data_IF_738368620232
#
_entry.id   IF_738368620232
#
_cell.length_a   1.000
_cell.length_b   1.000
_cell.length_c   1.000
_cell.angle_alpha   90.00
_cell.angle_beta   90.00
_cell.angle_gamma   90.00
#
_symmetry.space_group_name_H-M   'P 1'
#
loop_
_entity.id
_entity.type
_entity.pdbx_description
1 polymer ?
#
# COMPACT_ATOMS: atom_id res chain seq x y z
N UNK A 1 33.87 -41.20 -38.48
CA UNK A 1 33.75 -42.11 -36.98
C UNK A 1 32.15 -40.96 -36.85
N UNK A 2 30.87 -41.40 -37.22
CA UNK A 2 29.67 -40.70 -36.57
C UNK A 2 29.22 -40.63 -35.15
N UNK A 3 29.51 -39.65 -34.87
CA UNK A 3 29.04 -39.16 -33.32
C UNK A 3 27.34 -39.57 -33.23
N UNK A 4 27.32 -40.68 -32.82
CA UNK A 4 25.52 -41.16 -32.46
C UNK A 4 25.32 -41.02 -31.19
N UNK A 5 24.81 -39.59 -30.49
CA UNK A 5 24.31 -39.85 -29.21
C UNK A 5 23.58 -40.84 -29.14
N UNK A 6 23.64 -41.05 -27.54
CA UNK A 6 22.87 -42.74 -27.23
C UNK A 6 21.68 -42.29 -26.87
N UNK A 7 20.48 -42.47 -26.73
CA UNK A 7 19.03 -42.37 -26.45
C UNK A 7 18.86 -41.54 -25.14
N UNK A 8 20.18 -42.25 -23.91
CA UNK A 8 20.19 -41.84 -22.81
C UNK A 8 20.55 -40.09 -22.30
N UNK A 9 21.52 -39.71 -23.38
CA UNK A 9 22.36 -38.74 -23.92
C UNK A 9 20.92 -37.70 -24.12
N UNK A 10 20.54 -37.81 -25.28
CA UNK A 10 19.51 -36.84 -25.50
C UNK A 10 18.42 -36.45 -24.72
N UNK A 11 18.16 -37.42 -24.02
CA UNK A 11 16.95 -37.07 -22.91
C UNK A 11 17.58 -36.17 -21.75
N UNK A 12 19.06 -36.30 -21.48
CA UNK A 12 19.95 -35.35 -20.65
C UNK A 12 19.66 -34.06 -21.05
N UNK A 13 19.40 -33.84 -22.24
CA UNK A 13 19.19 -32.00 -23.50
C UNK A 13 18.36 -31.58 -22.51
N UNK A 14 18.44 -29.98 -21.94
CA UNK A 14 17.38 -29.41 -21.23
C UNK A 14 16.02 -29.06 -22.55
N UNK A 15 15.22 -29.26 -22.69
CA UNK A 15 14.40 -29.68 -23.75
C UNK A 15 13.00 -27.41 -23.54
N UNK A 16 13.00 -27.30 -24.54
CA UNK A 16 11.75 -26.31 -24.44
C UNK A 16 10.65 -26.40 -23.81
N UNK A 17 9.86 -25.42 -23.38
CA UNK A 17 9.30 -26.03 -22.40
C UNK A 17 7.52 -25.44 -23.54
N UNK A 18 6.96 -26.60 -23.38
CA UNK A 18 5.46 -26.39 -24.01
C UNK A 18 4.51 -25.70 -23.21
N UNK A 19 4.42 -25.34 -22.15
CA UNK A 19 3.60 -24.79 -21.18
C UNK A 19 3.50 -23.46 -21.63
N UNK A 20 2.46 -22.15 -21.58
CA UNK A 20 2.08 -21.48 -21.28
C UNK A 20 2.68 -20.96 -19.37
N UNK A 21 3.43 -19.90 -19.44
CA UNK A 21 3.96 -19.52 -17.91
C UNK A 21 2.66 -19.13 -17.15
N UNK A 22 2.46 -19.94 -15.87
CA UNK A 22 1.63 -19.46 -15.03
C UNK A 22 1.58 -18.20 -14.86
N UNK A 23 -0.07 -17.95 -14.67
CA UNK A 23 -0.19 -16.36 -13.85
C UNK A 23 0.41 -16.79 -12.31
N UNK A 24 0.97 -15.36 -11.45
CA UNK A 24 1.49 -15.50 -10.13
C UNK A 24 0.04 -16.40 -8.89
N UNK A 25 0.60 -17.14 -8.44
CA UNK A 25 -0.21 -17.59 -7.20
C UNK A 25 -0.15 -17.50 -5.92
N UNK A 26 -0.82 -17.65 -5.07
CA UNK A 26 -0.84 -17.38 -3.20
C UNK A 26 0.28 -18.88 -3.38
N UNK A 27 1.76 -18.08 -2.66
CA UNK A 27 2.56 -19.57 -2.68
C UNK A 27 3.38 -19.79 -4.18
N UNK A 28 4.47 -20.01 -4.42
CA UNK A 28 5.20 -20.49 -5.27
C UNK A 28 5.07 -21.89 -5.67
N UNK A 29 4.82 -22.30 -7.03
CA UNK A 29 5.37 -23.62 -7.26
C UNK A 29 6.28 -23.96 -7.97
N UNK A 30 6.98 -25.32 -7.54
CA UNK A 30 8.32 -25.73 -7.92
C UNK A 30 7.51 -26.28 -9.36
N UNK A 31 8.53 -26.16 -10.88
CA UNK A 31 8.18 -27.09 -11.67
C UNK A 31 8.08 -28.28 -11.77
N UNK A 32 6.82 -28.59 -12.61
CA UNK A 32 6.75 -29.87 -13.07
C UNK A 32 7.32 -30.87 -13.56
N UNK A 33 8.09 -30.34 -14.56
CA UNK A 33 9.32 -30.84 -15.28
C UNK A 33 10.75 -30.42 -15.42
N UNK A 34 11.59 -30.87 -14.26
CA UNK A 34 12.84 -29.79 -13.87
C UNK A 34 13.48 -30.19 -15.57
N UNK A 35 13.56 -31.06 -16.37
CA UNK A 35 14.55 -31.25 -17.84
C UNK A 35 13.76 -30.40 -18.64
N UNK A 36 13.07 -29.33 -18.50
CA UNK A 36 12.22 -28.13 -19.73
C UNK A 36 12.55 -27.13 -19.01
N UNK A 37 13.20 -26.14 -19.82
CA UNK A 37 13.19 -24.76 -19.83
C UNK A 37 12.19 -23.53 -18.65
N UNK A 38 13.07 -23.25 -17.77
CA UNK A 38 12.06 -22.65 -16.59
C UNK A 38 11.45 -23.26 -15.88
N UNK A 39 11.82 -25.11 -15.89
CA UNK A 39 11.10 -25.66 -15.04
C UNK A 39 9.60 -25.70 -15.28
N UNK A 40 9.33 -26.32 -16.56
CA UNK A 40 7.86 -25.91 -17.15
C UNK A 40 6.40 -26.38 -15.84
N UNK A 41 5.34 -25.79 -15.47
CA UNK A 41 4.98 -25.58 -14.48
C UNK A 41 5.58 -24.69 -13.85
N UNK A 42 6.70 -24.16 -13.13
CA UNK A 42 6.88 -22.76 -12.10
C UNK A 42 6.27 -21.94 -12.27
N UNK A 43 5.89 -21.70 -11.07
CA UNK A 43 4.99 -20.17 -10.77
C UNK A 43 5.49 -19.21 -9.58
N UNK A 44 5.20 -18.18 -10.12
CA UNK A 44 6.20 -17.10 -8.96
C UNK A 44 5.10 -17.02 -8.05
N UNK A 45 5.72 -16.86 -6.90
CA UNK A 45 4.67 -16.43 -5.59
C UNK A 45 4.24 -15.10 -5.83
N UNK A 46 2.76 -14.80 -5.93
CA UNK A 46 2.11 -13.44 -5.56
C UNK A 46 2.66 -12.97 -4.30
N UNK A 47 3.65 -11.62 -4.38
CA UNK A 47 4.08 -11.28 -2.91
C UNK A 47 2.78 -9.97 -2.38
N UNK A 48 2.34 -9.55 -3.78
CA UNK A 48 1.41 -8.14 -3.39
C UNK A 48 -0.15 -8.40 -2.99
N UNK A 49 -0.75 -7.25 -2.37
CA UNK A 49 -1.54 -7.09 -2.12
C UNK A 49 -2.29 -5.32 -2.76
N UNK A 50 -3.04 -5.23 -3.87
CA UNK A 50 -3.36 -3.77 -4.25
C UNK A 50 -5.04 -3.71 -4.26
N UNK A 51 -5.29 -2.40 -3.37
CA UNK A 51 -6.68 -2.29 -3.37
C UNK A 51 -6.49 -0.49 -3.43
N UNK A 52 -8.08 0.00 -4.21
CA UNK A 52 -8.23 1.00 -3.40
C UNK A 52 -9.85 1.75 -2.71
N UNK A 53 -9.60 2.06 -1.84
CA UNK A 53 -10.40 2.75 -0.60
C UNK A 53 -10.41 4.19 -0.89
N UNK A 54 -11.51 4.48 -0.35
CA UNK A 54 -12.14 5.90 -0.50
C UNK A 54 -12.16 6.79 1.25
N UNK A 55 -11.15 7.60 1.72
CA UNK A 55 -11.57 7.66 3.13
C UNK A 55 -12.78 8.44 3.38
N UNK A 56 -13.66 7.97 4.41
CA UNK A 56 -14.75 8.41 4.88
C UNK A 56 -14.74 9.89 5.54
N UNK A 57 -16.02 10.00 6.15
CA UNK A 57 -15.95 11.23 7.35
C UNK A 57 -15.21 11.61 8.56
N UNK A 58 -14.40 10.67 8.93
CA UNK A 58 -13.35 10.98 10.01
C UNK A 58 -12.15 10.52 9.27
N UNK A 59 -11.92 10.38 8.11
CA UNK A 59 -10.33 10.65 6.98
C UNK A 59 -9.74 8.84 7.12
N UNK A 60 -10.94 8.16 7.38
CA UNK A 60 -10.36 6.84 7.55
C UNK A 60 -11.08 5.53 6.36
N UNK A 61 -10.42 4.53 6.26
CA UNK A 61 -11.26 3.58 5.47
C UNK A 61 -10.28 2.20 5.66
N UNK A 62 -10.81 1.28 5.97
CA UNK A 62 -10.34 -0.15 6.16
C UNK A 62 -10.54 -1.15 4.25
N UNK A 63 -8.90 -0.94 4.16
CA UNK A 63 -8.43 -1.66 3.24
C UNK A 63 -9.39 -3.23 3.67
N UNK A 64 -9.28 -4.02 2.74
CA UNK A 64 -9.36 -5.03 2.64
C UNK A 64 -8.30 -6.16 1.33
N UNK A 65 -7.21 -6.46 1.81
CA UNK A 65 -6.33 -7.15 0.79
C UNK A 65 -6.90 -8.34 0.16
N UNK A 66 -6.31 -8.74 -0.59
CA UNK A 66 -6.93 -9.81 -1.91
C UNK A 66 -6.33 -10.99 -1.39
N UNK A 67 -5.66 -11.34 -0.47
CA UNK A 67 -4.83 -11.85 -0.22
C UNK A 67 -4.41 -12.24 1.53
N UNK A 68 -4.30 -12.98 2.67
CA UNK A 68 -4.22 -12.97 3.95
C UNK A 68 -2.54 -13.03 3.40
N UNK A 69 -1.73 -12.48 4.70
CA UNK A 69 -0.30 -12.33 5.15
C UNK A 69 -0.08 -13.59 6.54
N UNK A 70 0.82 -14.28 6.40
CA UNK A 70 1.39 -14.71 7.53
C UNK A 70 2.20 -13.50 8.89
N UNK A 71 3.16 -12.88 8.51
CA UNK A 71 3.39 -11.73 9.18
C UNK A 71 2.92 -10.72 8.32
N UNK A 72 2.64 -9.28 9.14
CA UNK A 72 2.61 -7.78 8.93
C UNK A 72 3.24 -7.41 7.46
N UNK A 73 2.46 -6.69 6.71
CA UNK A 73 3.42 -6.89 5.21
C UNK A 73 3.76 -5.49 5.57
N UNK A 74 4.91 -4.99 4.38
CA UNK A 74 4.97 -3.57 4.21
C UNK A 74 3.94 -2.97 3.76
N UNK A 75 3.46 -1.48 4.00
CA UNK A 75 2.23 -0.72 3.14
C UNK A 75 2.92 0.45 2.60
N UNK A 76 2.29 0.25 1.04
CA UNK A 76 2.84 1.63 0.58
C UNK A 76 1.16 2.02 0.42
N UNK A 77 0.96 3.54 0.49
CA UNK A 77 0.24 4.16 0.69
C UNK A 77 0.36 5.85 -0.37
N UNK A 78 -0.60 5.97 -1.55
CA UNK A 78 -0.36 6.61 -2.51
C UNK A 78 -1.89 7.47 -2.77
N UNK A 79 -2.29 8.92 -2.85
CA UNK A 79 -3.28 8.97 -2.92
C UNK A 79 -3.10 9.04 -4.17
N UNK A 80 -4.54 8.87 -5.10
CA UNK A 80 -5.12 8.69 -6.53
C UNK A 80 -6.07 9.71 -6.95
N UNK A 81 -5.96 10.60 -8.18
CA UNK A 81 -6.89 11.43 -8.27
C UNK A 81 -6.94 12.61 -7.29
N UNK A 82 -5.82 12.92 -7.30
CA UNK A 82 -5.93 14.31 -6.34
C UNK A 82 -6.66 15.67 -7.01
N UNK A 83 -7.58 16.10 -6.63
CA UNK A 83 -8.45 17.25 -7.47
C UNK A 83 -7.21 18.11 -7.64
N UNK A 84 -7.36 19.23 -7.97
CA UNK A 84 -6.04 19.99 -8.62
C UNK A 84 -6.54 21.24 -7.23
N UNK A 85 -5.26 21.46 -6.73
CA UNK A 85 -5.43 22.75 -5.80
C UNK A 85 -5.83 21.70 -4.19
N UNK A 86 -5.83 20.13 -3.78
CA UNK A 86 -6.26 20.02 -2.97
C UNK A 86 -4.80 20.38 -1.72
N UNK A 87 -5.25 20.11 -0.61
CA UNK A 87 -4.39 20.57 0.36
C UNK A 87 -3.46 19.30 0.21
N UNK A 88 -1.90 19.09 0.83
CA UNK A 88 -1.08 17.92 0.87
C UNK A 88 -1.62 17.01 1.86
N UNK A 89 -1.68 15.68 2.16
CA UNK A 89 -2.13 14.68 2.15
C UNK A 89 -0.94 13.95 2.56
N UNK A 90 -1.26 13.16 4.52
CA UNK A 90 -0.43 12.27 5.05
C UNK A 90 -1.27 11.15 5.39
N UNK A 91 -0.62 10.06 4.96
CA UNK A 91 -1.59 9.10 5.13
C UNK A 91 -0.74 7.99 5.80
N UNK A 92 -1.24 7.11 6.80
CA UNK A 92 -0.90 5.97 7.41
C UNK A 92 -1.80 4.83 7.80
N UNK A 93 -1.05 3.88 7.65
CA UNK A 93 -1.59 2.53 8.24
C UNK A 93 -1.84 2.72 10.08
N UNK A 94 -3.38 2.63 10.28
CA UNK A 94 -4.08 2.85 11.45
C UNK A 94 -3.71 0.97 12.62
N UNK A 95 -4.59 0.48 12.08
CA UNK A 95 -5.14 -0.55 13.01
C UNK A 95 -5.02 -1.55 11.70
N UNK A 96 -4.45 -2.70 11.92
CA UNK A 96 -4.49 -4.01 11.60
C UNK A 96 -5.29 -5.16 11.55
N UNK A 97 -5.72 -5.40 11.13
CA UNK A 97 -7.03 -7.00 11.18
C UNK A 97 -6.37 -8.21 10.87
N UNK A 98 -6.36 -8.94 11.59
CA UNK A 98 -6.10 -10.67 11.56
C UNK A 98 -6.89 -11.28 11.65
N UNK A 99 -7.29 -12.59 10.94
CA UNK A 99 -8.39 -13.36 10.94
C UNK A 99 -7.94 -14.43 11.89
N UNK A 100 -8.92 -15.73 12.26
CA UNK A 100 -8.88 -16.24 13.48
C UNK A 100 -7.62 -16.93 13.74
N UNK A 101 -6.75 -17.29 12.05
CA UNK A 101 -5.26 -17.74 12.26
C UNK A 101 -4.73 -17.26 12.30
N UNK A 102 -4.44 -16.05 13.03
CA UNK A 102 -3.61 -14.83 13.19
C UNK A 102 -2.60 -14.13 12.05
N UNK A 103 -3.76 -14.63 10.44
CA UNK A 103 -3.24 -13.97 9.45
C UNK A 103 -3.32 -12.39 9.10
N UNK A 104 -2.54 -11.52 8.83
CA UNK A 104 -3.54 -10.40 8.04
C UNK A 104 -3.94 -10.26 6.93
N UNK A 105 -5.05 -9.49 6.71
CA UNK A 105 -6.32 -9.43 5.38
C UNK A 105 -6.54 -8.38 5.46
N UNK A 106 -6.30 -7.27 6.03
CA UNK A 106 -6.47 -5.83 6.07
C UNK A 106 -5.85 -4.91 7.11
N UNK A 107 -5.85 -3.50 6.64
CA UNK A 107 -5.40 -2.40 7.46
C UNK A 107 -6.97 -1.52 7.42
N UNK A 108 -6.93 -0.75 8.35
CA UNK A 108 -7.37 0.60 8.41
C UNK A 108 -6.72 1.80 8.05
N UNK A 109 -6.73 2.35 6.89
CA UNK A 109 -5.90 3.69 6.57
C UNK A 109 -6.42 4.98 6.96
N UNK A 110 -5.38 5.83 7.43
CA UNK A 110 -5.67 7.19 7.67
C UNK A 110 -5.39 8.04 6.95
N UNK A 111 -6.39 9.12 6.52
CA UNK A 111 -5.51 10.29 6.03
C UNK A 111 -6.07 11.83 6.30
N UNK A 112 -5.17 12.78 6.02
CA UNK A 112 -5.29 13.60 6.88
C UNK A 112 -4.63 15.26 6.08
N UNK A 113 -5.66 15.85 5.64
CA UNK A 113 -4.99 17.24 4.96
C UNK A 113 -4.25 18.10 6.01
N UNK A 114 -3.35 19.01 5.29
CA UNK A 114 -3.09 20.14 5.37
C UNK A 114 -3.72 20.91 5.54
N UNK A 115 -4.16 21.39 6.37
CA UNK A 115 -5.42 22.72 6.76
C UNK A 115 -4.53 24.16 6.28
N UNK A 116 -5.47 25.09 5.73
CA UNK A 116 -5.01 26.52 5.54
C UNK A 116 -4.95 27.04 6.98
N UNK A 117 -4.15 28.15 7.07
CA UNK A 117 -3.43 28.99 7.96
C UNK A 117 -4.86 29.39 8.29
N UNK A 118 -5.62 30.18 9.23
CA UNK A 118 -6.88 30.68 9.78
C UNK A 118 -6.71 32.27 9.62
N UNK A 119 -7.23 32.82 8.55
CA UNK A 119 -7.32 34.33 8.03
C UNK A 119 -6.91 35.14 9.82
N UNK A 120 -5.92 35.78 9.70
CA UNK A 120 -5.45 36.36 10.91
C UNK A 120 -5.87 37.80 10.20
N UNK A 121 -7.08 38.75 11.07
CA UNK A 121 -6.86 39.70 11.06
C UNK A 121 -6.16 40.41 11.46
N UNK A 122 -5.32 41.67 10.31
CA UNK A 122 -4.40 42.67 10.73
C UNK A 122 -4.77 43.62 11.82
N UNK A 123 -4.06 43.25 12.95
CA UNK A 123 -4.18 44.51 14.13
C UNK A 123 -3.85 45.72 13.44
N UNK A 124 -4.80 46.84 13.81
CA UNK A 124 -5.06 47.95 13.73
C UNK A 124 -5.86 49.13 14.59
N UNK A 125 -5.21 49.72 15.21
CA UNK A 125 -5.88 50.85 16.27
C UNK A 125 -5.16 51.32 17.53
N UNK A 126 -6.04 52.22 18.16
CA UNK A 126 -5.64 52.36 19.21
C UNK A 126 -5.58 50.96 20.58
N UNK A 127 -4.71 50.83 21.31
CA UNK A 127 -4.80 49.76 22.36
C UNK A 127 -5.37 48.68 23.06
N UNK A 128 -7.16 49.52 22.38
CA UNK A 128 -8.18 47.89 22.95
C UNK A 128 -8.50 47.06 21.59
N UNK A 129 -8.35 47.77 20.84
CA UNK A 129 -8.02 47.49 19.15
C UNK A 129 -7.14 46.32 18.98
N UNK A 130 -5.57 46.83 19.61
CA UNK A 130 -4.43 45.96 19.29
C UNK A 130 -4.94 44.71 20.27
N UNK A 131 -4.99 45.12 21.50
CA UNK A 131 -5.69 43.53 22.32
C UNK A 131 -6.71 42.39 22.20
N UNK A 132 -7.92 42.83 21.24
CA UNK A 132 -8.82 42.39 20.63
C UNK A 132 -8.40 41.52 19.38
N UNK A 133 -7.78 42.35 18.66
CA UNK A 133 -6.97 41.79 17.09
C UNK A 133 -5.70 40.53 17.89
N UNK A 134 -5.26 40.74 18.69
CA UNK A 134 -4.22 39.57 19.50
C UNK A 134 -4.61 38.65 20.04
N UNK A 135 -5.73 38.69 20.97
CA UNK A 135 -6.45 37.80 21.38
C UNK A 135 -7.16 36.98 20.21
N UNK A 136 -7.33 37.33 19.27
CA UNK A 136 -8.35 36.40 17.81
C UNK A 136 -7.24 35.87 17.33
N UNK A 137 -6.28 36.37 16.83
CA UNK A 137 -5.12 35.36 16.56
C UNK A 137 -4.33 34.31 17.49
N UNK A 138 -4.42 34.72 18.81
CA UNK A 138 -4.16 33.75 20.07
C UNK A 138 -4.84 32.62 19.88
N UNK A 139 -6.43 32.74 19.75
CA UNK A 139 -7.94 31.89 19.58
C UNK A 139 -7.83 31.13 18.24
N UNK A 140 -6.93 32.34 17.22
CA UNK A 140 -7.27 31.22 15.63
C UNK A 140 -6.58 30.39 15.75
N UNK A 141 -5.36 30.22 15.98
CA UNK A 141 -4.08 29.68 16.44
C UNK A 141 -4.00 28.58 17.37
N UNK A 142 -4.76 28.94 18.70
CA UNK A 142 -4.59 27.42 19.94
C UNK A 142 -5.39 26.52 19.56
N UNK A 143 -4.50 25.68 19.40
CA UNK A 143 -5.63 24.23 18.68
C UNK A 143 -5.42 24.15 17.56
N UNK A 144 -4.45 25.03 16.84
CA UNK A 144 -4.38 24.94 15.38
C UNK A 144 -3.71 23.58 14.81
N UNK A 145 -3.91 22.79 14.58
CA UNK A 145 -3.23 21.56 14.10
C UNK A 145 -2.58 21.50 12.48
N UNK A 146 -1.79 22.13 11.38
CA UNK A 146 -1.93 22.13 10.46
C UNK A 146 -2.20 20.47 9.81
N UNK A 147 -1.95 19.45 10.41
CA UNK A 147 -2.19 18.01 9.83
C UNK A 147 -3.47 17.61 10.50
N UNK A 148 -4.43 18.45 11.46
CA UNK A 148 -5.83 18.05 11.34
C UNK A 148 -7.12 17.75 10.87
N UNK A 149 -7.03 17.94 9.56
CA UNK A 149 -8.33 18.21 8.79
C UNK A 149 -8.44 16.28 8.22
N UNK A 150 -9.52 16.13 8.14
CA UNK A 150 -9.63 14.37 7.90
C UNK A 150 -9.69 14.08 6.14
N UNK A 151 -9.38 13.74 5.47
CA UNK A 151 -9.23 13.92 4.34
C UNK A 151 -10.45 13.43 3.62
N UNK A 152 -11.67 13.42 4.07
CA UNK A 152 -12.40 12.93 3.50
C UNK A 152 -12.69 13.14 1.95
N UNK A 153 -13.00 11.60 1.15
CA UNK A 153 -13.40 11.91 0.19
C UNK A 153 -12.54 11.72 -0.79
N UNK A 154 -10.81 11.55 -0.34
CA UNK A 154 -9.53 10.95 -0.99
C UNK A 154 -9.44 9.62 -1.39
N UNK A 155 -9.23 9.22 -2.50
CA UNK A 155 -9.41 7.57 -2.62
C UNK A 155 -7.74 7.73 -2.71
N UNK A 156 -7.43 6.53 -2.35
CA UNK A 156 -5.96 6.04 -1.98
C UNK A 156 -5.64 4.57 -2.75
N UNK A 157 -4.33 4.47 -3.24
CA UNK A 157 -4.11 3.36 -3.32
C UNK A 157 -3.26 2.48 -2.27
N UNK A 158 -3.51 1.20 -2.08
CA UNK A 158 -3.06 0.64 -1.34
C UNK A 158 -2.87 -0.28 -1.37
N UNK A 159 -1.17 -0.75 -1.12
CA UNK A 159 -0.06 -1.93 -1.53
C UNK A 159 0.13 -2.46 -0.26
N UNK A 160 -0.08 -3.96 -0.24
CA UNK A 160 0.45 -4.51 0.85
C UNK A 160 1.53 -5.30 0.31
N UNK A 161 2.65 -5.90 0.58
CA UNK A 161 3.68 -6.01 0.10
C UNK A 161 4.47 -7.79 1.20
N UNK A 162 4.23 -9.08 1.36
CA UNK A 162 4.92 -9.66 1.71
C UNK A 162 6.70 -9.21 1.85
N UNK A 163 6.82 -9.50 3.01
CA UNK A 163 8.50 -9.63 3.47
C UNK A 163 8.63 -10.73 2.51
N UNK A 164 10.33 -10.80 2.07
CA UNK A 164 10.91 -12.09 1.32
C UNK A 164 11.79 -12.61 1.79
N UNK A 165 11.96 -11.38 2.88
CA UNK A 165 13.10 -12.68 4.16
C UNK A 165 12.76 -12.94 5.37
N UNK A 166 11.63 -13.40 5.40
CA UNK A 166 10.79 -14.12 6.27
C UNK A 166 10.01 -15.18 6.04
N UNK A 167 9.81 -16.33 6.15
CA UNK A 167 8.96 -17.84 6.04
C UNK A 167 8.16 -16.88 6.28
N UNK A 168 6.99 -17.41 5.65
CA UNK A 168 5.76 -17.78 5.88
C UNK A 168 5.37 -18.79 6.67
N UNK A 169 5.82 -19.79 8.12
CA UNK A 169 5.46 -20.28 8.67
C UNK A 169 3.91 -20.21 9.36
#
# INVERSE_FOLDING_TARGET
MTFKPDAASISAIPQASTATPATEQIGGAAGSAPMRFSQEGHAHPRLTSTTYVTLGSNGQAFALFSRSFTNKPGLNLTETDAAAGSQPLSLRGLTWQQDANGKYYGVTVEGMRARALPQLSVVSGILTAVITGVNSIVTALTGYNVFGGPAVGATVSVIAVARSDVAAT
#
